data_IF_656520927619
#
_entry.id   IF_656520927619
#
_cell.length_a   1.000
_cell.length_b   1.000
_cell.length_c   1.000
_cell.angle_alpha   90.00
_cell.angle_beta   90.00
_cell.angle_gamma   90.00
#
_symmetry.space_group_name_H-M   'P 1'
#
loop_
_entity.id
_entity.type
_entity.pdbx_description
1 polymer ?
#
# COMPACT_ATOMS: atom_id res chain seq x y z
N UNK A 1 -8.44 -15.19 62.82
CA UNK A 1 -7.58 -14.14 61.78
C UNK A 1 -7.12 -15.42 60.36
N UNK A 2 -7.63 -15.96 59.91
CA UNK A 2 -8.03 -16.81 58.70
C UNK A 2 -9.17 -16.85 57.82
N UNK A 3 -9.79 -15.76 57.40
CA UNK A 3 -10.87 -15.46 56.38
C UNK A 3 -9.67 -15.00 55.12
N UNK A 4 -9.22 -13.76 55.84
CA UNK A 4 -8.86 -12.43 54.65
C UNK A 4 -7.51 -13.38 54.19
N UNK A 5 -6.77 -14.52 54.32
CA UNK A 5 -5.71 -15.06 53.37
C UNK A 5 -6.75 -15.82 52.03
N UNK A 6 -7.93 -16.39 52.68
CA UNK A 6 -8.65 -17.18 51.49
C UNK A 6 -9.18 -16.01 50.47
N UNK A 7 -9.27 -15.25 50.48
CA UNK A 7 -9.87 -13.80 49.32
C UNK A 7 -8.76 -13.71 48.69
N UNK A 8 -7.83 -13.35 49.40
CA UNK A 8 -6.64 -12.92 48.71
C UNK A 8 -5.93 -14.07 47.86
N UNK A 9 -5.97 -15.05 47.78
CA UNK A 9 -5.84 -16.33 47.29
C UNK A 9 -7.00 -16.55 45.67
N UNK A 10 -7.94 -16.35 46.00
CA UNK A 10 -8.68 -16.28 45.49
C UNK A 10 -8.68 -15.32 44.09
N UNK A 11 -8.94 -13.89 44.67
CA UNK A 11 -8.43 -12.62 43.92
C UNK A 11 -7.33 -13.48 42.61
N UNK A 12 -5.95 -13.60 43.23
CA UNK A 12 -5.05 -13.69 42.32
C UNK A 12 -5.22 -14.44 41.47
N UNK A 13 -5.90 -16.18 41.86
CA UNK A 13 -6.20 -16.82 40.74
C UNK A 13 -7.23 -16.57 39.68
N UNK A 14 -8.29 -15.76 39.41
CA UNK A 14 -8.90 -15.16 39.06
C UNK A 14 -8.33 -14.13 37.79
N UNK A 15 -7.51 -13.49 38.54
CA UNK A 15 -6.49 -12.44 38.20
C UNK A 15 -5.43 -12.77 36.67
N UNK A 16 -4.57 -13.64 37.19
CA UNK A 16 -3.87 -15.36 36.51
C UNK A 16 -4.77 -15.44 35.57
N UNK A 17 -5.85 -16.58 35.81
CA UNK A 17 -6.78 -16.85 35.11
C UNK A 17 -7.39 -15.42 33.74
N UNK A 18 -7.40 -14.91 34.00
CA UNK A 18 -7.82 -13.68 33.39
C UNK A 18 -6.47 -13.05 32.41
N UNK A 19 -5.71 -13.30 33.27
CA UNK A 19 -4.59 -12.29 32.02
C UNK A 19 -3.90 -13.88 31.02
N UNK A 20 -4.28 -15.36 31.39
CA UNK A 20 -3.77 -16.43 30.41
C UNK A 20 -5.11 -16.36 29.73
N UNK A 21 -6.65 -16.29 29.95
CA UNK A 21 -7.28 -16.27 28.97
C UNK A 21 -7.14 -14.68 27.96
N UNK A 22 -6.79 -13.78 28.23
CA UNK A 22 -6.34 -12.95 27.28
C UNK A 22 -5.38 -12.56 26.65
N UNK A 23 -4.35 -13.25 27.18
CA UNK A 23 -3.21 -13.71 26.32
C UNK A 23 -3.21 -14.91 25.41
N UNK A 24 -4.23 -15.89 26.09
CA UNK A 24 -4.78 -17.15 25.01
C UNK A 24 -5.62 -16.38 23.66
N UNK A 25 -6.51 -15.99 23.85
CA UNK A 25 -7.66 -14.95 23.11
C UNK A 25 -6.25 -14.61 21.86
N UNK A 26 -5.82 -13.54 22.54
CA UNK A 26 -4.78 -12.55 21.56
C UNK A 26 -3.57 -13.95 21.08
N UNK A 27 -3.44 -15.32 21.28
CA UNK A 27 -2.46 -15.82 20.93
C UNK A 27 -3.38 -16.22 19.46
N UNK A 28 -4.87 -17.13 19.92
CA UNK A 28 -5.12 -17.42 18.91
C UNK A 28 -5.95 -16.28 18.06
N UNK A 29 -6.42 -15.27 17.98
CA UNK A 29 -5.93 -13.85 17.01
C UNK A 29 -4.78 -13.73 16.34
N UNK A 30 -3.75 -13.80 16.67
CA UNK A 30 -2.18 -14.32 16.14
C UNK A 30 -2.37 -15.19 15.18
N UNK A 31 -2.33 -16.70 15.96
CA UNK A 31 -2.82 -17.78 14.97
C UNK A 31 -3.69 -18.26 13.88
N UNK A 32 -4.59 -17.34 13.98
CA UNK A 32 -5.80 -17.01 12.75
C UNK A 32 -5.23 -15.79 12.13
N UNK A 33 -4.24 -15.05 12.42
CA UNK A 33 -3.59 -14.31 11.35
C UNK A 33 -2.40 -14.84 10.86
N UNK A 34 -1.98 -16.20 10.93
CA UNK A 34 -1.25 -17.16 10.54
C UNK A 34 -1.13 -16.94 9.01
N UNK A 35 -0.02 -16.15 8.66
CA UNK A 35 -0.06 -15.64 7.01
C UNK A 35 -0.44 -16.93 6.35
N UNK A 36 -0.82 -17.40 5.46
CA UNK A 36 -0.65 -18.52 4.65
C UNK A 36 0.70 -18.34 3.97
N UNK A 37 1.69 -19.14 4.03
CA UNK A 37 3.15 -19.12 3.41
C UNK A 37 3.01 -18.99 1.96
N UNK A 38 1.83 -18.72 1.45
CA UNK A 38 1.25 -18.39 0.05
C UNK A 38 1.13 -17.13 0.17
N UNK A 39 2.08 -15.94 -0.08
CA UNK A 39 1.76 -14.87 -1.14
C UNK A 39 0.12 -15.02 -1.24
N UNK A 40 -0.59 -13.50 -0.94
CA UNK A 40 -2.16 -14.06 -1.62
C UNK A 40 -2.11 -13.61 -3.36
N UNK A 41 -2.90 -14.04 -4.14
CA UNK A 41 -3.12 -14.23 -5.62
C UNK A 41 -2.68 -12.78 -5.89
N UNK A 42 -3.06 -12.02 -6.11
CA UNK A 42 -2.63 -10.58 -6.08
C UNK A 42 -1.00 -10.01 -6.04
N UNK A 43 -0.27 -10.80 -5.06
CA UNK A 43 1.23 -10.70 -4.71
C UNK A 43 2.06 -11.94 -5.53
N UNK A 44 1.03 -12.85 -6.31
CA UNK A 44 1.94 -13.85 -7.06
C UNK A 44 1.86 -13.68 -8.59
N UNK A 45 1.36 -12.65 -8.94
CA UNK A 45 1.23 -11.80 -10.34
C UNK A 45 2.07 -11.01 -10.47
N UNK A 46 2.96 -11.25 -11.38
CA UNK A 46 4.16 -10.61 -11.80
C UNK A 46 3.76 -9.03 -11.52
N UNK A 47 4.30 -7.96 -11.43
CA UNK A 47 4.36 -6.46 -11.67
C UNK A 47 4.01 -6.78 -13.59
N UNK A 48 3.32 -5.38 -13.56
CA UNK A 48 3.55 -4.84 -14.75
C UNK A 48 5.08 -5.06 -15.36
N UNK A 49 4.87 -5.20 -16.85
CA UNK A 49 6.88 -5.01 -17.01
C UNK A 49 6.78 -3.69 -17.26
N UNK A 50 6.49 -3.03 -17.38
CA UNK A 50 6.63 -1.61 -16.96
C UNK A 50 7.08 -1.16 -15.43
N UNK A 51 6.37 -1.64 -14.22
CA UNK A 51 7.01 -1.90 -13.26
C UNK A 51 8.50 -2.67 -12.99
N UNK A 52 8.44 -4.18 -13.33
CA UNK A 52 10.01 -4.30 -13.75
C UNK A 52 10.79 -3.61 -14.40
N UNK A 53 10.52 -3.27 -15.41
CA UNK A 53 11.47 -2.53 -15.94
C UNK A 53 11.46 -1.09 -15.02
N UNK A 54 10.97 -0.30 -14.60
CA UNK A 54 11.60 0.65 -13.35
C UNK A 54 12.12 0.38 -12.32
N UNK A 55 11.90 -1.00 -11.71
CA UNK A 55 13.05 -1.28 -10.60
C UNK A 55 14.03 -1.56 -11.10
N UNK A 56 14.45 -2.51 -12.45
CA UNK A 56 15.38 -2.71 -13.06
C UNK A 56 16.54 -1.84 -13.33
N UNK A 57 16.02 -0.27 -13.95
CA UNK A 57 16.54 0.34 -13.92
C UNK A 57 17.26 1.16 -12.82
N UNK A 58 16.19 0.76 -11.26
CA UNK A 58 16.94 1.61 -10.10
C UNK A 58 17.75 0.94 -9.29
N UNK A 59 17.91 -0.47 -10.10
CA UNK A 59 18.65 -1.28 -9.26
C UNK A 59 17.82 -2.42 -7.89
N UNK A 60 16.68 -2.03 -7.80
CA UNK A 60 15.57 -2.24 -6.71
C UNK A 60 15.21 -3.51 -7.15
N UNK A 61 15.03 -5.25 -6.17
CA UNK A 61 14.40 -6.43 -6.39
C UNK A 61 12.61 -6.06 -6.84
N UNK A 62 12.52 -6.94 -8.04
CA UNK A 62 11.21 -6.62 -7.95
C UNK A 62 10.44 -6.92 -7.07
N UNK A 63 9.84 -6.04 -6.74
CA UNK A 63 8.85 -6.10 -5.31
C UNK A 63 7.35 -5.28 -5.61
N UNK A 64 6.67 -5.31 -4.63
CA UNK A 64 5.49 -5.16 -5.17
C UNK A 64 4.94 -3.41 -4.82
N UNK A 65 6.01 -3.31 -3.93
CA UNK A 65 6.09 -1.81 -2.97
C UNK A 65 7.29 -1.36 -3.57
N UNK A 66 7.10 -0.39 -4.80
CA UNK A 66 8.43 0.64 -5.39
C UNK A 66 8.24 2.28 -4.48
N UNK A 67 9.35 2.06 -4.18
CA UNK A 67 8.95 3.58 -2.96
C UNK A 67 10.75 3.61 -2.67
N UNK A 68 10.50 5.07 -3.75
CA UNK A 68 11.70 5.64 -3.68
C UNK A 68 12.37 6.75 -2.94
N UNK A 69 13.26 7.11 -2.25
CA UNK A 69 13.61 7.61 -1.45
C UNK A 69 13.05 9.42 -2.23
N UNK A 70 11.90 10.28 -1.31
CA UNK A 70 11.92 11.59 -1.73
C UNK A 70 9.95 11.31 -2.35
N UNK A 71 9.62 10.05 -2.79
CA UNK A 71 8.36 9.69 -3.44
C UNK A 71 7.21 10.27 -1.78
N UNK A 72 5.77 10.38 -2.35
CA UNK A 72 4.47 9.75 -1.37
C UNK A 72 4.36 7.90 -1.54
N UNK A 73 4.33 7.54 -0.12
CA UNK A 73 3.69 6.38 0.14
C UNK A 73 2.17 6.61 -0.85
N UNK A 74 2.33 5.46 -1.61
CA UNK A 74 0.87 5.04 -2.48
C UNK A 74 1.05 4.00 -2.10
N UNK A 75 -0.13 2.99 -2.09
CA UNK A 75 -0.94 1.98 -2.09
C UNK A 75 0.03 1.05 -3.64
N UNK A 76 0.09 0.09 -3.15
CA UNK A 76 0.69 -1.29 -3.94
C UNK A 76 0.39 -0.57 -5.82
N UNK A 77 -1.01 -0.63 -6.03
CA UNK A 77 -1.58 -0.50 -7.28
C UNK A 77 -1.74 0.65 -7.91
N UNK A 78 -1.64 2.25 -6.82
CA UNK A 78 -1.38 3.05 -7.23
C UNK A 78 0.43 3.45 -7.68
N UNK A 79 1.24 2.74 -7.43
CA UNK A 79 2.63 2.97 -7.29
C UNK A 79 2.59 2.34 -9.33
N UNK A 80 1.93 1.28 -9.45
CA UNK A 80 1.85 0.32 -10.44
C UNK A 80 1.34 1.76 -11.43
N UNK A 81 0.54 2.55 -11.25
CA UNK A 81 -0.38 3.10 -12.69
C UNK A 81 0.70 4.22 -12.50
N UNK A 82 1.37 4.89 -11.74
CA UNK A 82 2.20 5.93 -11.65
C UNK A 82 3.33 5.23 -12.26
N UNK A 83 4.23 4.25 -12.47
CA UNK A 83 4.97 3.55 -13.20
C UNK A 83 4.29 4.04 -14.56
N UNK A 84 3.72 3.39 -14.80
CA UNK A 84 2.61 3.28 -16.73
C UNK A 84 2.37 4.53 -17.38
N UNK A 85 1.88 5.41 -16.04
CA UNK A 85 2.00 6.73 -16.35
C UNK A 85 3.47 8.15 -16.55
N UNK A 86 4.23 7.50 -16.06
CA UNK A 86 5.63 8.11 -15.71
C UNK A 86 6.14 7.65 -17.26
N UNK A 87 6.22 6.35 -17.85
CA UNK A 87 6.53 5.72 -19.09
C UNK A 87 6.06 6.86 -20.09
N UNK A 88 5.15 6.66 -19.76
CA UNK A 88 3.92 7.39 -21.25
C UNK A 88 4.10 8.71 -21.32
N UNK A 89 4.86 9.47 -19.89
CA UNK A 89 5.49 11.14 -19.49
C UNK A 89 6.66 10.93 -19.95
N UNK A 90 7.40 10.06 -20.38
CA UNK A 90 9.21 10.02 -20.62
C UNK A 90 8.69 9.95 -22.54
N UNK A 91 7.97 9.11 -22.82
CA UNK A 91 7.66 8.53 -24.17
C UNK A 91 7.14 10.06 -24.70
N UNK A 92 6.25 10.89 -24.16
CA UNK A 92 5.22 11.72 -25.35
C UNK A 92 6.05 13.25 -24.71
N UNK A 93 7.00 14.18 -25.52
CA UNK A 93 7.49 15.42 -25.72
C UNK A 93 6.68 16.26 -25.05
N UNK A 94 5.42 15.92 -25.44
CA UNK A 94 4.40 17.08 -24.25
C UNK A 94 3.71 17.23 -23.37
N UNK A 95 4.41 16.04 -22.55
CA UNK A 95 3.76 15.56 -21.10
C UNK A 95 4.98 15.81 -20.51
N UNK A 96 6.40 15.91 -21.00
CA UNK A 96 7.76 15.64 -20.44
C UNK A 96 8.59 16.79 -19.37
N UNK A 97 6.87 18.11 -19.63
CA UNK A 97 6.91 19.22 -18.50
C UNK A 97 6.18 18.73 -17.48
N UNK A 98 5.88 18.00 -17.08
CA UNK A 98 4.99 17.27 -15.66
C UNK A 98 5.58 16.11 -15.02
N UNK A 99 6.23 16.37 -14.14
CA UNK A 99 6.64 15.54 -12.94
C UNK A 99 5.47 15.04 -11.97
N UNK A 100 4.88 13.49 -11.99
CA UNK A 100 4.10 12.86 -11.72
C UNK A 100 4.63 12.51 -10.11
N UNK A 101 3.72 12.09 -9.47
CA UNK A 101 3.92 11.69 -7.85
C UNK A 101 2.36 10.83 -6.95
N UNK A 102 2.16 10.00 -6.84
CA UNK A 102 1.10 9.53 -6.40
C UNK A 102 1.26 9.28 -4.73
N UNK A 103 -0.09 9.91 -3.62
CA UNK A 103 0.13 9.55 -2.60
C UNK A 103 -1.00 8.90 -2.46
N UNK A 104 -1.18 8.47 -1.19
CA UNK A 104 -2.30 7.78 -0.32
C UNK A 104 -2.48 8.90 1.26
N UNK A 105 -3.73 9.56 0.34
CA UNK A 105 -3.98 10.47 2.08
C UNK A 105 -4.31 9.95 3.11
N UNK A 106 -5.26 10.33 4.30
CA UNK A 106 -4.93 9.96 5.70
C UNK A 106 -6.32 8.96 5.65
N UNK A 107 -7.43 9.38 4.92
CA UNK A 107 -8.48 8.65 4.45
C UNK A 107 -8.29 7.78 3.63
N UNK A 108 -7.51 6.50 3.20
CA UNK A 108 -7.27 6.40 1.94
C UNK A 108 -7.62 6.39 0.76
N UNK A 109 -7.75 7.91 0.32
CA UNK A 109 -7.95 8.30 -0.89
C UNK A 109 -6.46 8.44 -1.90
N UNK A 110 -6.50 8.31 -2.77
CA UNK A 110 -5.59 8.59 -3.83
C UNK A 110 -5.58 10.10 -4.02
N UNK A 111 -4.28 10.52 -3.72
CA UNK A 111 -3.87 11.81 -4.27
C UNK A 111 -2.76 11.85 -5.49
N UNK A 112 -3.31 12.67 -6.32
CA UNK A 112 -2.32 12.99 -7.62
C UNK A 112 -1.49 14.30 -7.36
N UNK A 113 0.05 14.00 -7.53
CA UNK A 113 1.16 15.82 -7.44
C UNK A 113 0.94 15.50 -8.76
N UNK A 114 1.18 16.73 -8.99
CA UNK A 114 1.86 17.29 -10.47
C UNK A 114 2.73 18.42 -10.06
N UNK A 115 3.99 18.78 -10.37
CA UNK A 115 4.37 19.25 -10.22
C UNK A 115 4.76 20.07 -9.06
N UNK A 116 4.69 18.89 -8.21
CA UNK A 116 4.13 19.75 -6.39
C UNK A 116 3.05 20.10 -6.05
N UNK A 117 1.49 20.32 -7.09
CA UNK A 117 0.70 20.84 -6.72
C UNK A 117 -0.41 19.18 -6.89
N UNK A 118 -1.56 19.16 -5.56
CA UNK A 118 -2.12 18.13 -5.15
C UNK A 118 -3.14 18.21 -5.94
N UNK A 119 -3.65 17.17 -6.54
CA UNK A 119 -5.06 17.30 -7.16
C UNK A 119 -5.90 15.73 -6.70
N UNK A 120 -7.14 16.50 -5.67
CA UNK A 120 -8.09 14.78 -6.11
C UNK A 120 -8.38 13.96 -6.57
N UNK A 121 -8.48 14.59 -7.64
CA UNK A 121 -9.09 13.66 -8.56
C UNK A 121 -8.12 13.96 -10.43
N UNK A 122 -8.22 12.81 -11.26
CA UNK A 122 -7.91 13.14 -12.35
C UNK A 122 -8.32 14.19 -13.45
N UNK A 123 -9.85 14.56 -12.92
CA UNK A 123 -10.99 15.26 -13.67
C UNK A 123 -10.10 16.70 -13.30
N UNK A 124 -9.36 17.11 -11.94
CA UNK A 124 -8.95 18.06 -11.48
C UNK A 124 -7.47 18.79 -12.43
N UNK A 125 -6.74 18.09 -13.12
CA UNK A 125 -5.94 17.96 -13.81
C UNK A 125 -5.76 19.25 -14.57
N UNK A 126 -4.66 19.86 -15.14
CA UNK A 126 -3.99 21.32 -15.60
C UNK A 126 -4.51 20.98 -17.44
N UNK A 127 -4.03 19.54 -17.80
CA UNK A 127 -4.01 19.17 -19.32
C UNK A 127 -4.80 17.85 -19.32
N UNK A 128 -5.95 18.08 -20.69
CA UNK A 128 -6.53 16.91 -21.18
C UNK A 128 -5.57 15.84 -21.73
N UNK A 129 -4.20 16.51 -22.33
CA UNK A 129 -3.49 14.82 -22.24
C UNK A 129 -3.17 14.67 -21.59
N UNK A 130 -2.67 14.78 -20.31
CA UNK A 130 -2.40 14.30 -19.24
C UNK A 130 -3.81 13.86 -18.46
N UNK A 131 -4.46 13.96 -18.25
CA UNK A 131 -5.92 13.28 -18.14
C UNK A 131 -5.90 12.42 -18.92
N UNK A 132 -6.00 12.29 -20.36
CA UNK A 132 -5.96 11.04 -20.99
C UNK A 132 -4.99 10.00 -20.68
N UNK A 133 -4.07 10.67 -20.94
CA UNK A 133 -2.55 10.13 -20.39
C UNK A 133 -2.89 8.76 -18.96
N UNK A 134 -2.99 9.20 -17.58
CA UNK A 134 -3.85 8.65 -16.66
C UNK A 134 -4.85 8.17 -17.00
N UNK A 135 -5.83 7.95 -17.54
CA UNK A 135 -7.31 7.22 -17.71
C UNK A 135 -6.70 5.96 -18.44
N UNK A 136 -5.85 6.05 -19.79
CA UNK A 136 -5.36 4.90 -20.34
C UNK A 136 -4.16 4.44 -19.62
N UNK A 137 -3.42 4.73 -18.42
CA UNK A 137 -2.55 3.95 -17.59
C UNK A 137 -3.31 3.28 -16.59
N UNK A 138 -4.53 3.36 -16.37
CA UNK A 138 -5.41 2.98 -15.24
C UNK A 138 -6.28 1.46 -16.38
N UNK A 139 -6.39 1.68 -17.13
CA UNK A 139 -7.03 1.27 -18.40
C UNK A 139 -5.99 -0.20 -18.51
N UNK A 140 -4.75 0.42 -19.22
CA UNK A 140 -3.67 -0.61 -19.17
C UNK A 140 -3.02 -1.23 -17.93
N UNK A 141 -3.20 -0.67 -17.27
CA UNK A 141 -2.70 -1.74 -15.41
C UNK A 141 -4.22 -2.66 -15.55
N UNK A 142 -5.85 -2.45 -15.44
CA UNK A 142 -6.98 -3.23 -15.68
C UNK A 142 -6.77 -4.14 -16.52
N UNK A 143 -5.83 -4.49 -17.62
CA UNK A 143 -5.85 -5.05 -18.76
C UNK A 143 -4.64 -5.68 -18.75
N UNK A 144 -4.14 -5.91 -17.79
CA UNK A 144 -2.52 -6.49 -17.26
C UNK A 144 -2.25 -7.20 -16.30
N UNK A 145 -3.59 -7.00 -15.54
CA UNK A 145 -4.41 -7.91 -14.54
C UNK A 145 -4.58 -9.34 -14.69
#
# INVERSE_FOLDING_TARGET
>A
MSFSLLAAGVVAIVLVGAIWFVLSVNAKRKAADSPSDEKPEYMRKMPPTETVAATKEDKEGITVFDYDYGEKLAAPFAEQIEDILRAKIKADPALRQYEIDFGTGANQSLEIWVNGKMYASVNELPDERLKEAFRSSVKKWNTTQ
#
